data_IF_944113550143
#
_entry.id   IF_944113550143
#
_cell.length_a   1.000
_cell.length_b   1.000
_cell.length_c   1.000
_cell.angle_alpha   90.00
_cell.angle_beta   90.00
_cell.angle_gamma   90.00
#
_symmetry.space_group_name_H-M   'P 1'
#
loop_
_entity.id
_entity.type
_entity.pdbx_description
1 polymer ?
2 non-polymer ?
3 non-polymer ?
4 water ?
#
# COMPACT_ATOMS: atom_id res chain seq x y z
N UNK A 1 -20.87 -18.33 -13.86
CA UNK A 1 -22.31 -18.67 -13.61
C UNK A 1 -22.95 -17.85 -12.50
N UNK A 2 -22.12 -17.23 -11.66
CA UNK A 2 -22.59 -16.29 -10.65
C UNK A 2 -22.81 -14.93 -11.31
N UNK A 3 -23.95 -14.32 -11.05
CA UNK A 3 -24.28 -13.03 -11.63
C UNK A 3 -23.38 -11.91 -11.11
N UNK A 4 -23.19 -10.90 -11.96
CA UNK A 4 -22.47 -9.69 -11.58
C UNK A 4 -23.11 -9.03 -10.36
N UNK A 5 -24.44 -9.06 -10.31
CA UNK A 5 -25.24 -8.49 -9.24
C UNK A 5 -24.94 -9.15 -7.91
N UNK A 6 -24.75 -10.47 -7.93
CA UNK A 6 -24.43 -11.23 -6.75
C UNK A 6 -23.03 -10.87 -6.23
N UNK A 7 -22.09 -10.69 -7.15
CA UNK A 7 -20.70 -10.36 -6.79
C UNK A 7 -20.69 -9.00 -6.10
N UNK A 8 -21.33 -8.02 -6.73
CA UNK A 8 -21.41 -6.67 -6.21
C UNK A 8 -22.08 -6.64 -4.84
N UNK A 9 -23.10 -7.47 -4.66
CA UNK A 9 -23.84 -7.48 -3.40
C UNK A 9 -23.03 -8.18 -2.32
N UNK A 10 -22.34 -9.25 -2.69
CA UNK A 10 -21.51 -9.96 -1.73
C UNK A 10 -20.41 -9.05 -1.16
N UNK A 11 -19.73 -8.30 -2.01
CA UNK A 11 -18.62 -7.46 -1.59
C UNK A 11 -19.10 -6.22 -0.84
N UNK A 12 -20.23 -5.66 -1.26
CA UNK A 12 -20.87 -4.60 -0.49
C UNK A 12 -21.09 -5.06 0.96
N UNK A 13 -21.53 -6.30 1.13
CA UNK A 13 -21.84 -6.79 2.47
C UNK A 13 -20.62 -6.99 3.35
N UNK A 14 -19.45 -7.25 2.74
CA UNK A 14 -18.21 -7.37 3.53
C UNK A 14 -17.89 -6.03 4.21
N UNK A 15 -18.03 -4.93 3.45
CA UNK A 15 -17.84 -3.60 4.01
C UNK A 15 -18.97 -3.24 5.00
N UNK A 16 -20.19 -3.68 4.70
CA UNK A 16 -21.33 -3.44 5.58
C UNK A 16 -21.14 -4.17 6.92
N UNK A 17 -20.80 -5.46 6.87
CA UNK A 17 -20.45 -6.24 8.07
C UNK A 17 -19.37 -5.58 8.93
N UNK A 18 -18.28 -5.14 8.31
CA UNK A 18 -17.21 -4.44 9.03
C UNK A 18 -17.66 -3.07 9.57
N UNK A 19 -18.89 -2.69 9.27
CA UNK A 19 -19.42 -1.41 9.72
C UNK A 19 -18.48 -0.26 9.37
N UNK A 20 -18.12 -0.18 8.09
CA UNK A 20 -17.32 0.92 7.58
C UNK A 20 -17.78 1.31 6.17
N UNK A 21 -17.14 2.34 5.60
CA UNK A 21 -17.35 2.70 4.22
C UNK A 21 -16.04 2.49 3.48
N UNK A 22 -16.11 1.79 2.36
CA UNK A 22 -14.92 1.54 1.58
C UNK A 22 -15.18 1.08 0.17
N UNK A 23 -14.10 1.00 -0.59
CA UNK A 23 -14.16 0.56 -1.96
C UNK A 23 -12.97 -0.36 -2.22
N UNK A 24 -13.12 -1.30 -3.15
CA UNK A 24 -11.98 -2.08 -3.62
C UNK A 24 -11.97 -2.05 -5.14
N UNK A 25 -10.88 -1.52 -5.69
CA UNK A 25 -10.68 -1.47 -7.12
C UNK A 25 -9.86 -2.68 -7.55
N UNK A 26 -10.35 -3.38 -8.56
CA UNK A 26 -9.64 -4.50 -9.10
C UNK A 26 -9.34 -4.17 -10.57
N UNK A 27 -8.18 -4.55 -11.05
CA UNK A 27 -7.83 -4.25 -12.42
C UNK A 27 -7.44 -5.52 -13.18
N UNK A 28 -8.17 -5.85 -14.24
CA UNK A 28 -7.84 -7.02 -15.08
C UNK A 28 -7.50 -6.56 -16.49
N UNK A 29 -6.23 -6.68 -16.82
CA UNK A 29 -5.72 -6.13 -18.05
C UNK A 29 -5.76 -4.62 -17.95
N UNK A 30 -6.55 -4.02 -18.84
CA UNK A 30 -6.72 -2.55 -18.81
C UNK A 30 -8.00 -2.13 -18.07
N UNK A 31 -8.84 -3.09 -17.67
CA UNK A 31 -10.17 -2.76 -17.16
C UNK A 31 -10.26 -2.66 -15.63
N UNK A 32 -10.79 -1.55 -15.13
CA UNK A 32 -10.95 -1.31 -13.69
C UNK A 32 -12.33 -1.69 -13.23
N UNK A 33 -12.42 -2.33 -12.07
CA UNK A 33 -13.71 -2.66 -11.50
C UNK A 33 -13.72 -2.18 -10.08
N UNK A 34 -14.83 -1.57 -9.70
CA UNK A 34 -14.98 -0.91 -8.43
C UNK A 34 -16.04 -1.68 -7.65
N UNK A 35 -15.70 -2.14 -6.45
CA UNK A 35 -16.66 -2.80 -5.58
C UNK A 35 -16.73 -2.17 -4.20
N UNK A 36 -17.75 -2.48 -3.43
CA UNK A 36 -17.78 -2.05 -2.04
C UNK A 36 -19.09 -1.39 -1.71
N UNK A 37 -19.12 -0.65 -0.60
CA UNK A 37 -20.34 0.06 -0.25
C UNK A 37 -20.20 1.57 -0.32
N UNK A 38 -19.13 2.09 -0.91
CA UNK A 38 -18.99 3.54 -1.10
C UNK A 38 -18.22 3.82 -2.37
N UNK A 39 -18.85 3.52 -3.51
CA UNK A 39 -18.12 3.50 -4.76
C UNK A 39 -17.52 4.84 -5.15
N UNK A 40 -18.04 5.94 -4.59
CA UNK A 40 -17.57 7.27 -4.96
C UNK A 40 -16.17 7.58 -4.39
N UNK A 41 -15.79 6.91 -3.31
CA UNK A 41 -14.42 6.96 -2.82
C UNK A 41 -13.35 6.76 -3.92
N UNK A 42 -13.66 5.96 -4.95
CA UNK A 42 -12.69 5.55 -5.96
C UNK A 42 -11.82 6.65 -6.57
N UNK A 43 -12.35 7.86 -6.69
CA UNK A 43 -11.64 8.96 -7.35
C UNK A 43 -11.40 10.12 -6.40
N UNK A 44 -11.58 9.87 -5.10
CA UNK A 44 -11.31 10.85 -4.07
C UNK A 44 -9.88 10.67 -3.54
N UNK A 45 -9.27 11.76 -3.07
CA UNK A 45 -7.88 11.76 -2.58
C UNK A 45 -7.78 11.54 -1.07
N UNK A 46 -6.83 10.69 -0.68
CA UNK A 46 -6.54 10.37 0.72
C UNK A 46 -5.04 10.36 0.87
N UNK A 47 -4.55 10.59 2.09
CA UNK A 47 -3.12 10.43 2.32
C UNK A 47 -2.74 8.96 2.06
N UNK A 48 -1.54 8.72 1.52
CA UNK A 48 -1.17 7.33 1.22
C UNK A 48 -0.82 6.49 2.45
N UNK A 49 -0.40 7.16 3.54
CA UNK A 49 0.07 6.49 4.78
C UNK A 49 1.17 5.46 4.46
N UNK A 50 1.21 4.33 5.17
CA UNK A 50 2.31 3.36 4.97
C UNK A 50 2.46 2.87 3.52
N UNK A 51 1.42 3.01 2.68
CA UNK A 51 1.56 2.56 1.29
C UNK A 51 2.64 3.33 0.54
N UNK A 52 2.98 4.51 1.04
CA UNK A 52 4.10 5.26 0.50
C UNK A 52 5.46 4.59 0.70
N UNK A 53 5.59 3.72 1.70
CA UNK A 53 6.83 2.99 1.94
C UNK A 53 7.32 2.26 0.68
N UNK A 54 6.40 1.74 -0.13
CA UNK A 54 6.77 1.07 -1.37
C UNK A 54 7.57 2.04 -2.25
N UNK A 55 7.13 3.29 -2.31
CA UNK A 55 7.79 4.25 -3.19
C UNK A 55 9.05 4.80 -2.50
N UNK A 56 8.93 5.06 -1.20
CA UNK A 56 10.09 5.41 -0.38
C UNK A 56 11.23 4.41 -0.58
N UNK A 57 10.93 3.11 -0.49
CA UNK A 57 11.93 2.07 -0.74
C UNK A 57 12.51 2.12 -2.18
N UNK A 58 11.67 2.35 -3.19
CA UNK A 58 12.15 2.44 -4.60
C UNK A 58 13.11 3.63 -4.78
N UNK A 59 12.75 4.77 -4.22
CA UNK A 59 13.55 5.96 -4.34
C UNK A 59 14.90 5.74 -3.62
N UNK A 60 14.84 5.34 -2.34
CA UNK A 60 16.03 5.14 -1.52
C UNK A 60 17.01 4.20 -2.17
N UNK A 61 16.51 3.08 -2.68
CA UNK A 61 17.34 2.08 -3.32
C UNK A 61 17.91 2.50 -4.72
N UNK A 62 17.18 3.29 -5.50
CA UNK A 62 17.67 3.73 -6.81
C UNK A 62 18.83 4.67 -6.65
N UNK A 63 18.72 5.52 -5.64
CA UNK A 63 19.64 6.61 -5.41
C UNK A 63 20.73 6.27 -4.41
N UNK A 64 20.84 4.97 -4.13
CA UNK A 64 21.90 4.40 -3.31
C UNK A 64 21.91 4.88 -1.86
N UNK A 65 20.77 5.36 -1.36
CA UNK A 65 20.63 5.73 0.06
C UNK A 65 20.64 4.54 1.03
N UNK A 66 20.44 3.33 0.49
CA UNK A 66 20.43 2.11 1.27
C UNK A 66 20.63 0.89 0.39
N UNK A 67 20.99 -0.23 1.01
CA UNK A 67 21.04 -1.50 0.31
C UNK A 67 19.95 -2.37 0.93
N UNK A 68 19.70 -3.55 0.37
CA UNK A 68 18.62 -4.38 0.89
C UNK A 68 19.03 -5.18 2.13
N UNK A 69 20.35 -5.26 2.35
CA UNK A 69 20.92 -6.05 3.42
C UNK A 69 21.35 -5.16 4.56
N UNK A 70 21.42 -3.86 4.32
CA UNK A 70 21.80 -2.89 5.37
C UNK A 70 20.87 -2.97 6.59
N UNK A 71 21.45 -2.85 7.78
CA UNK A 71 20.69 -2.97 9.03
C UNK A 71 20.54 -1.60 9.68
N UNK A 72 19.30 -1.10 9.74
CA UNK A 72 18.98 0.16 10.39
C UNK A 72 18.85 -0.15 11.86
N UNK A 73 19.77 0.41 12.64
CA UNK A 73 19.93 0.06 14.02
C UNK A 73 18.96 0.87 14.85
N UNK A 74 18.26 0.22 15.78
CA UNK A 74 17.40 0.93 16.72
C UNK A 74 18.25 1.87 17.57
N UNK A 75 17.87 3.13 17.66
CA UNK A 75 18.66 4.14 18.39
C UNK A 75 18.44 4.07 19.91
N UNK A 76 17.57 3.19 20.37
CA UNK A 76 17.32 3.01 21.78
C UNK A 76 16.25 3.90 22.38
N UNK A 77 15.68 4.81 21.58
CA UNK A 77 14.58 5.66 22.03
C UNK A 77 13.25 4.92 21.90
N UNK A 78 12.29 5.24 22.75
CA UNK A 78 11.02 4.47 22.75
C UNK A 78 10.25 4.76 21.48
N UNK A 79 9.83 3.69 20.82
CA UNK A 79 9.06 3.79 19.59
C UNK A 79 7.62 3.41 19.93
N UNK A 80 6.68 3.82 19.08
CA UNK A 80 5.26 3.54 19.30
C UNK A 80 4.93 2.08 19.68
N UNK A 81 5.63 1.10 19.12
CA UNK A 81 5.43 -0.33 19.43
C UNK A 81 6.75 -1.01 19.77
N UNK A 82 6.73 -1.94 20.75
CA UNK A 82 7.88 -2.80 21.05
C UNK A 82 8.53 -3.51 19.87
N UNK A 83 7.73 -3.96 18.91
CA UNK A 83 8.23 -4.65 17.72
C UNK A 83 9.15 -3.76 16.85
N UNK A 84 8.99 -2.45 17.00
CA UNK A 84 9.80 -1.50 16.25
C UNK A 84 11.11 -1.18 16.95
N UNK A 85 11.27 -1.66 18.19
CA UNK A 85 12.47 -1.41 18.99
C UNK A 85 13.56 -2.47 18.75
N UNK A 86 13.93 -2.60 17.48
CA UNK A 86 14.98 -3.50 17.10
C UNK A 86 15.65 -3.06 15.79
N UNK A 87 16.74 -3.75 15.47
CA UNK A 87 17.54 -3.49 14.31
C UNK A 87 16.91 -4.23 13.15
N UNK A 88 16.67 -3.55 12.03
CA UNK A 88 16.01 -4.23 10.91
C UNK A 88 16.43 -3.75 9.55
N UNK A 89 16.26 -4.61 8.55
CA UNK A 89 16.46 -4.25 7.15
C UNK A 89 15.21 -3.53 6.62
N UNK A 90 15.29 -2.98 5.41
CA UNK A 90 14.14 -2.37 4.76
C UNK A 90 12.99 -3.35 4.64
N UNK A 91 13.28 -4.58 4.22
CA UNK A 91 12.26 -5.60 4.05
C UNK A 91 11.54 -5.93 5.33
N UNK A 92 12.29 -6.10 6.41
CA UNK A 92 11.70 -6.33 7.71
C UNK A 92 10.87 -5.12 8.13
N UNK A 93 11.38 -3.92 7.89
CA UNK A 93 10.66 -2.70 8.24
C UNK A 93 9.38 -2.52 7.44
N UNK A 94 9.36 -3.06 6.22
CA UNK A 94 8.19 -3.03 5.36
C UNK A 94 7.10 -3.94 5.95
N UNK A 95 7.49 -5.16 6.34
CA UNK A 95 6.54 -6.10 6.94
C UNK A 95 5.98 -5.58 8.27
N UNK A 96 6.79 -4.85 9.04
CA UNK A 96 6.38 -4.33 10.32
C UNK A 96 5.81 -2.91 10.22
N UNK A 97 5.86 -2.34 9.01
CA UNK A 97 5.39 -0.98 8.80
C UNK A 97 6.11 -0.04 9.78
N UNK A 98 7.42 -0.25 9.89
CA UNK A 98 8.28 0.43 10.85
C UNK A 98 8.70 1.80 10.36
N UNK A 99 7.85 2.79 10.66
CA UNK A 99 8.03 4.19 10.25
C UNK A 99 9.40 4.80 10.56
N UNK A 100 9.93 4.60 11.79
CA UNK A 100 11.26 5.16 12.13
C UNK A 100 12.37 4.86 11.09
N UNK A 101 12.33 3.67 10.52
CA UNK A 101 13.29 3.26 9.50
C UNK A 101 13.03 4.03 8.21
N UNK A 102 11.75 4.18 7.87
CA UNK A 102 11.39 4.82 6.61
C UNK A 102 11.52 6.34 6.68
N UNK A 103 11.49 6.87 7.90
CA UNK A 103 11.77 8.28 8.12
C UNK A 103 13.26 8.52 7.99
N UNK A 104 14.05 7.57 8.48
CA UNK A 104 15.50 7.65 8.33
C UNK A 104 15.87 7.62 6.86
N UNK A 105 15.21 6.73 6.11
CA UNK A 105 15.47 6.63 4.69
C UNK A 105 15.02 7.91 3.93
N UNK A 106 13.85 8.43 4.30
CA UNK A 106 13.38 9.71 3.77
C UNK A 106 14.41 10.84 3.98
N UNK A 107 14.94 10.93 5.21
CA UNK A 107 16.00 11.93 5.55
C UNK A 107 17.28 11.75 4.74
N UNK A 108 17.70 10.51 4.51
CA UNK A 108 18.89 10.24 3.68
C UNK A 108 18.69 10.76 2.26
N UNK A 109 17.52 10.47 1.70
CA UNK A 109 17.15 10.97 0.38
C UNK A 109 17.09 12.50 0.38
N UNK A 110 16.50 13.09 1.42
CA UNK A 110 16.40 14.55 1.52
C UNK A 110 15.26 15.12 0.69
N UNK A 111 14.74 16.26 1.13
CA UNK A 111 13.58 16.90 0.49
C UNK A 111 13.66 17.11 -1.03
N UNK A 112 14.72 17.76 -1.52
CA UNK A 112 14.86 18.06 -2.94
C UNK A 112 14.89 16.82 -3.82
N UNK A 113 15.64 15.80 -3.43
CA UNK A 113 15.67 14.60 -4.24
C UNK A 113 14.33 13.85 -4.15
N UNK A 114 13.63 13.98 -3.01
CA UNK A 114 12.34 13.31 -2.81
C UNK A 114 11.29 13.95 -3.71
N UNK A 115 11.22 15.28 -3.68
CA UNK A 115 10.25 16.04 -4.45
C UNK A 115 10.43 15.78 -5.95
N UNK A 116 11.69 15.78 -6.37
CA UNK A 116 12.08 15.45 -7.73
C UNK A 116 11.62 14.05 -8.13
N UNK A 117 11.83 13.06 -7.26
CA UNK A 117 11.54 11.67 -7.58
C UNK A 117 10.04 11.33 -7.54
N UNK A 118 9.32 11.94 -6.60
CA UNK A 118 7.89 11.76 -6.53
C UNK A 118 7.17 12.41 -7.73
N UNK A 119 7.68 13.56 -8.18
CA UNK A 119 7.21 14.20 -9.43
C UNK A 119 7.54 13.29 -10.62
N UNK A 120 8.74 12.74 -10.67
CA UNK A 120 9.16 11.92 -11.81
C UNK A 120 8.31 10.66 -12.02
N UNK A 121 7.86 10.02 -10.93
CA UNK A 121 7.02 8.82 -11.06
C UNK A 121 5.53 9.20 -11.11
N UNK A 122 5.26 10.48 -10.84
CA UNK A 122 3.92 11.05 -10.93
C UNK A 122 2.97 10.27 -10.02
N UNK A 123 3.23 10.37 -8.72
CA UNK A 123 2.52 9.60 -7.70
C UNK A 123 1.54 10.55 -7.03
N UNK A 124 0.24 10.21 -7.08
CA UNK A 124 -0.79 11.02 -6.43
C UNK A 124 -0.83 12.46 -6.92
N UNK A 125 -1.08 13.39 -6.02
CA UNK A 125 -1.08 14.80 -6.38
C UNK A 125 0.34 15.39 -6.48
N UNK A 126 1.33 14.55 -6.15
CA UNK A 126 2.76 14.84 -6.22
C UNK A 126 3.32 15.97 -5.33
N UNK A 127 2.50 16.53 -4.43
CA UNK A 127 2.97 17.58 -3.54
C UNK A 127 3.45 16.99 -2.23
N UNK A 128 4.73 17.16 -1.90
CA UNK A 128 5.27 16.60 -0.64
C UNK A 128 5.54 17.66 0.41
N UNK A 129 5.25 18.92 0.07
CA UNK A 129 5.44 20.05 0.99
C UNK A 129 6.89 20.30 1.34
N UNK A 130 7.11 20.71 2.58
CA UNK A 130 8.44 21.10 3.08
C UNK A 130 9.03 20.18 4.16
N UNK A 131 8.23 19.24 4.68
CA UNK A 131 8.74 18.26 5.65
C UNK A 131 9.00 16.89 5.02
N UNK A 132 10.27 16.55 4.79
CA UNK A 132 10.62 15.29 4.15
C UNK A 132 10.24 14.03 4.95
N UNK A 133 9.96 14.16 6.24
CA UNK A 133 9.73 12.98 7.05
C UNK A 133 8.28 12.70 7.52
N UNK A 134 7.29 13.43 7.02
CA UNK A 134 5.89 13.08 7.32
C UNK A 134 4.80 13.44 6.28
N UNK A 135 5.21 13.82 5.07
CA UNK A 135 4.27 14.25 4.04
C UNK A 135 3.27 13.17 3.61
N UNK A 136 3.62 11.91 3.85
CA UNK A 136 2.79 10.80 3.45
C UNK A 136 1.82 10.38 4.54
N UNK A 137 1.96 10.97 5.73
CA UNK A 137 1.13 10.62 6.88
C UNK A 137 0.06 11.64 7.17
N UNK A 138 0.37 12.93 6.99
CA UNK A 138 -0.56 14.01 7.34
C UNK A 138 -0.79 14.99 6.21
N UNK A 139 -0.34 14.66 5.02
CA UNK A 139 -0.44 15.60 3.92
C UNK A 139 0.84 16.39 3.80
N UNK A 140 1.03 17.12 2.68
CA UNK A 140 0.03 17.36 1.63
C UNK A 140 -0.10 16.28 0.53
N UNK A 141 0.74 15.25 0.55
CA UNK A 141 0.63 14.20 -0.47
C UNK A 141 -0.66 13.43 -0.27
N UNK A 142 -1.41 13.27 -1.37
CA UNK A 142 -2.69 12.54 -1.39
C UNK A 142 -2.75 11.79 -2.70
N UNK A 143 -3.54 10.73 -2.73
CA UNK A 143 -3.63 9.83 -3.88
C UNK A 143 -5.02 9.18 -3.85
N UNK A 144 -5.56 8.85 -5.02
CA UNK A 144 -6.88 8.23 -5.09
C UNK A 144 -6.72 6.73 -5.20
N UNK A 145 -7.73 5.97 -4.70
CA UNK A 145 -7.70 4.53 -4.84
C UNK A 145 -7.44 4.06 -6.29
N UNK A 146 -7.93 4.82 -7.29
CA UNK A 146 -7.66 4.50 -8.71
C UNK A 146 -6.17 4.65 -9.06
N UNK A 147 -5.57 5.77 -8.67
CA UNK A 147 -4.14 5.96 -8.81
C UNK A 147 -3.34 4.88 -8.08
N UNK A 148 -3.81 4.43 -6.92
CA UNK A 148 -3.09 3.37 -6.19
C UNK A 148 -3.06 2.05 -6.96
N UNK A 149 -4.20 1.58 -7.49
CA UNK A 149 -4.17 0.35 -8.33
C UNK A 149 -3.28 0.51 -9.51
N UNK A 150 -3.28 1.68 -10.12
CA UNK A 150 -2.45 1.92 -11.29
C UNK A 150 -0.97 1.82 -10.91
N UNK A 151 -0.62 2.37 -9.74
CA UNK A 151 0.72 2.21 -9.22
C UNK A 151 1.05 0.75 -8.93
N UNK A 152 0.11 0.01 -8.33
CA UNK A 152 0.34 -1.40 -8.04
C UNK A 152 0.56 -2.18 -9.34
N UNK A 153 -0.25 -1.87 -10.35
CA UNK A 153 -0.18 -2.46 -11.68
C UNK A 153 1.18 -2.15 -12.32
N UNK A 154 1.60 -0.88 -12.30
CA UNK A 154 2.93 -0.51 -12.79
C UNK A 154 4.04 -1.30 -12.11
N UNK A 155 4.06 -1.29 -10.77
CA UNK A 155 5.08 -1.99 -10.03
C UNK A 155 5.10 -3.50 -10.33
N UNK A 156 3.93 -4.13 -10.34
CA UNK A 156 3.86 -5.58 -10.56
C UNK A 156 4.40 -5.99 -11.94
N UNK A 157 4.34 -5.05 -12.90
CA UNK A 157 4.75 -5.31 -14.28
C UNK A 157 6.07 -4.60 -14.60
N UNK A 158 6.77 -4.16 -13.56
CA UNK A 158 8.03 -3.47 -13.76
C UNK A 158 8.00 -2.25 -14.67
N UNK A 159 6.87 -1.53 -14.69
CA UNK A 159 6.73 -0.37 -15.58
C UNK A 159 7.09 0.98 -14.97
N UNK A 160 7.42 1.01 -13.68
CA UNK A 160 7.81 2.29 -13.06
C UNK A 160 9.18 2.74 -13.56
N UNK A 161 9.45 4.07 -13.56
CA UNK A 161 10.75 4.50 -14.10
C UNK A 161 11.94 4.24 -13.13
N UNK A 162 12.21 2.96 -12.87
CA UNK A 162 13.28 2.56 -11.95
C UNK A 162 13.93 1.37 -12.63
N UNK A 163 15.16 1.04 -12.23
CA UNK A 163 15.80 -0.17 -12.72
C UNK A 163 14.92 -1.37 -12.43
N UNK A 164 14.96 -2.35 -13.33
CA UNK A 164 14.27 -3.62 -13.14
C UNK A 164 14.66 -4.27 -11.80
N UNK A 165 15.94 -4.14 -11.42
CA UNK A 165 16.43 -4.79 -10.19
C UNK A 165 15.97 -4.05 -8.92
N UNK A 166 15.85 -2.73 -8.99
CA UNK A 166 15.22 -1.96 -7.92
C UNK A 166 13.78 -2.43 -7.65
N UNK A 167 12.98 -2.55 -8.72
CA UNK A 167 11.58 -2.97 -8.60
C UNK A 167 11.44 -4.40 -8.11
N UNK A 168 12.33 -5.27 -8.54
CA UNK A 168 12.34 -6.64 -8.03
C UNK A 168 12.73 -6.68 -6.56
N UNK A 169 13.61 -5.78 -6.12
CA UNK A 169 14.10 -5.78 -4.73
C UNK A 169 12.95 -5.43 -3.79
N UNK A 170 12.23 -4.36 -4.13
CA UNK A 170 11.03 -3.94 -3.39
C UNK A 170 9.86 -4.96 -3.48
N UNK A 171 9.57 -5.48 -4.66
CA UNK A 171 8.47 -6.46 -4.78
C UNK A 171 8.64 -7.65 -3.83
N UNK A 172 9.88 -8.09 -3.68
CA UNK A 172 10.25 -9.20 -2.84
C UNK A 172 9.97 -8.92 -1.35
N UNK A 173 9.89 -7.64 -0.99
CA UNK A 173 9.56 -7.20 0.39
C UNK A 173 8.07 -7.22 0.71
N UNK A 174 7.24 -7.52 -0.29
CA UNK A 174 5.81 -7.26 -0.20
C UNK A 174 4.94 -8.50 -0.13
N UNK A 175 5.53 -9.68 -0.16
CA UNK A 175 4.75 -10.91 -0.09
C UNK A 175 4.11 -11.09 1.28
N UNK A 176 2.78 -11.10 1.34
CA UNK A 176 2.11 -11.23 2.64
C UNK A 176 1.23 -12.48 2.82
N UNK A 177 1.05 -13.26 1.76
CA UNK A 177 0.12 -14.40 1.81
C UNK A 177 0.29 -15.34 0.63
N UNK A 178 0.22 -16.66 0.89
CA UNK A 178 0.10 -17.68 -0.16
C UNK A 178 -1.22 -18.42 -0.01
N UNK A 179 -1.99 -18.52 -1.09
CA UNK A 179 -3.27 -19.23 -1.02
C UNK A 179 -3.31 -20.32 -2.09
N UNK A 180 -2.63 -21.43 -1.78
CA UNK A 180 -2.39 -22.59 -2.69
C UNK A 180 -2.09 -22.28 -4.16
N UNK A 181 -0.86 -21.86 -4.44
CA UNK A 181 -0.45 -21.51 -5.80
C UNK A 181 -0.52 -20.02 -6.13
N UNK A 182 -1.46 -19.33 -5.49
CA UNK A 182 -1.62 -17.87 -5.59
C UNK A 182 -0.78 -17.15 -4.52
N UNK A 183 -0.04 -16.13 -4.93
CA UNK A 183 0.73 -15.31 -4.00
C UNK A 183 0.20 -13.88 -3.96
N UNK A 184 -0.08 -13.38 -2.75
CA UNK A 184 -0.57 -12.00 -2.58
C UNK A 184 0.58 -11.12 -2.12
N UNK A 185 0.85 -10.10 -2.93
CA UNK A 185 1.85 -9.07 -2.65
C UNK A 185 1.11 -7.77 -2.39
N UNK A 186 1.26 -7.19 -1.22
CA UNK A 186 0.48 -6.00 -0.89
C UNK A 186 1.14 -5.18 0.21
N UNK A 187 0.77 -3.91 0.31
CA UNK A 187 1.20 -3.06 1.42
C UNK A 187 -0.01 -2.43 2.11
N UNK A 188 -0.11 -2.58 3.42
CA UNK A 188 -1.21 -2.00 4.16
C UNK A 188 -0.86 -0.59 4.57
N UNK A 189 -1.87 0.18 4.94
CA UNK A 189 -1.70 1.58 5.30
C UNK A 189 -2.83 1.99 6.22
N UNK A 190 -2.51 2.84 7.21
CA UNK A 190 -3.52 3.38 8.12
C UNK A 190 -3.08 4.79 8.51
N UNK A 191 -3.84 5.79 8.09
CA UNK A 191 -3.53 7.17 8.37
C UNK A 191 -4.30 7.53 9.59
N UNK A 192 -3.65 7.47 10.75
CA UNK A 192 -4.26 7.77 12.04
C UNK A 192 -4.29 9.27 12.35
N UNK A 193 -3.30 10.00 11.84
CA UNK A 193 -3.17 11.43 12.14
C UNK A 193 -3.86 12.32 11.13
N UNK A 194 -5.11 11.99 10.83
CA UNK A 194 -5.90 12.66 9.79
C UNK A 194 -7.37 12.35 10.14
N UNK A 195 -8.31 13.23 9.79
CA UNK A 195 -9.74 12.96 10.06
C UNK A 195 -10.58 13.14 8.81
N UNK A 196 -11.39 12.13 8.44
CA UNK A 196 -11.45 10.80 9.07
C UNK A 196 -10.21 9.94 8.74
N UNK A 197 -9.95 8.92 9.56
CA UNK A 197 -8.79 8.06 9.34
C UNK A 197 -9.01 7.18 8.11
N UNK A 198 -7.95 6.92 7.36
CA UNK A 198 -8.05 6.13 6.15
C UNK A 198 -7.25 4.82 6.25
N UNK A 199 -7.85 3.71 5.79
CA UNK A 199 -7.17 2.44 5.71
C UNK A 199 -6.96 2.04 4.25
N UNK A 200 -5.81 1.43 3.97
CA UNK A 200 -5.44 0.99 2.65
C UNK A 200 -4.95 -0.44 2.72
N UNK A 201 -5.21 -1.19 1.66
CA UNK A 201 -4.42 -2.37 1.37
C UNK A 201 -4.27 -2.41 -0.16
N UNK A 202 -3.05 -2.21 -0.63
CA UNK A 202 -2.78 -2.07 -2.05
C UNK A 202 -1.75 -3.11 -2.46
N UNK A 203 -2.00 -3.75 -3.61
CA UNK A 203 -1.09 -4.77 -4.09
C UNK A 203 -1.54 -5.48 -5.35
N UNK A 204 -1.17 -6.75 -5.47
CA UNK A 204 -1.63 -7.57 -6.57
C UNK A 204 -1.56 -9.01 -6.14
N UNK A 205 -2.39 -9.83 -6.79
CA UNK A 205 -2.33 -11.28 -6.70
C UNK A 205 -1.55 -11.76 -7.91
N UNK A 206 -0.50 -12.54 -7.65
CA UNK A 206 0.17 -13.30 -8.70
C UNK A 206 -0.36 -14.74 -8.68
N UNK A 207 -1.01 -15.12 -9.78
CA UNK A 207 -1.60 -16.45 -9.89
C UNK A 207 -0.56 -17.48 -10.35
N UNK A 208 -0.87 -18.77 -10.21
CA UNK A 208 0.08 -19.84 -10.54
C UNK A 208 0.54 -19.78 -12.00
N UNK A 209 -0.42 -19.52 -12.90
CA UNK A 209 -0.18 -19.34 -14.34
C UNK A 209 0.58 -18.06 -14.69
N UNK A 210 1.05 -17.32 -13.68
CA UNK A 210 1.84 -16.10 -13.88
C UNK A 210 1.11 -14.79 -14.12
N UNK A 211 -0.23 -14.83 -14.22
CA UNK A 211 -1.02 -13.60 -14.43
C UNK A 211 -1.15 -12.79 -13.14
N UNK A 212 -1.06 -11.46 -13.28
CA UNK A 212 -1.08 -10.54 -12.12
C UNK A 212 -2.31 -9.63 -12.08
N UNK A 213 -3.07 -9.69 -10.98
CA UNK A 213 -4.28 -8.87 -10.82
C UNK A 213 -4.10 -7.88 -9.67
N UNK A 214 -3.84 -6.62 -10.00
CA UNK A 214 -3.70 -5.51 -9.05
C UNK A 214 -5.01 -5.15 -8.35
N UNK A 215 -4.94 -4.74 -7.09
CA UNK A 215 -6.10 -4.25 -6.35
C UNK A 215 -5.70 -3.10 -5.45
N UNK A 216 -6.69 -2.32 -5.02
CA UNK A 216 -6.50 -1.39 -3.94
C UNK A 216 -7.77 -1.28 -3.13
N UNK A 217 -7.69 -1.67 -1.87
CA UNK A 217 -8.80 -1.45 -0.95
C UNK A 217 -8.57 -0.13 -0.22
N UNK A 218 -9.64 0.66 -0.09
CA UNK A 218 -9.57 1.92 0.59
C UNK A 218 -10.81 2.08 1.42
N UNK A 219 -10.65 2.24 2.72
CA UNK A 219 -11.81 2.39 3.57
C UNK A 219 -11.58 3.42 4.68
N UNK A 220 -12.65 3.75 5.39
CA UNK A 220 -12.54 4.60 6.55
C UNK A 220 -12.32 3.77 7.83
N UNK A 221 -11.25 4.08 8.57
CA UNK A 221 -10.97 3.42 9.86
C UNK A 221 -11.53 4.23 11.04
N UNK A 222 -12.01 3.53 12.06
CA UNK A 222 -12.45 4.17 13.31
C UNK A 222 -11.52 3.81 14.47
N UNK A 223 -11.74 4.42 15.64
CA UNK A 223 -11.15 3.95 16.90
C UNK A 223 -11.75 2.59 17.28
N UNK A 224 -10.88 1.67 17.70
CA UNK A 224 -11.30 0.34 18.16
C UNK A 224 -11.53 -0.62 17.01
N UNK A 225 -11.32 -0.13 15.79
CA UNK A 225 -11.38 -0.94 14.60
C UNK A 225 -10.07 -1.69 14.49
N UNK A 226 -10.15 -2.96 14.15
CA UNK A 226 -8.96 -3.79 14.07
C UNK A 226 -8.29 -3.74 12.66
N UNK A 227 -6.97 -3.60 12.63
CA UNK A 227 -6.22 -3.44 11.38
C UNK A 227 -6.37 -4.55 10.37
N UNK A 228 -6.66 -5.76 10.84
CA UNK A 228 -6.79 -6.92 9.95
C UNK A 228 -8.18 -7.10 9.28
N UNK A 229 -9.11 -6.17 9.49
CA UNK A 229 -10.33 -6.19 8.67
C UNK A 229 -9.99 -5.82 7.23
N UNK A 230 -9.07 -4.87 7.04
CA UNK A 230 -8.55 -4.53 5.72
C UNK A 230 -8.18 -5.79 4.97
N UNK A 231 -7.44 -6.68 5.63
CA UNK A 231 -7.05 -7.96 5.06
C UNK A 231 -8.24 -8.91 4.86
N UNK A 232 -9.05 -9.10 5.91
CA UNK A 232 -10.23 -9.95 5.83
C UNK A 232 -11.13 -9.58 4.65
N UNK A 233 -11.42 -8.29 4.49
CA UNK A 233 -12.31 -7.81 3.44
C UNK A 233 -11.68 -8.04 2.08
N UNK A 234 -10.36 -7.84 1.99
CA UNK A 234 -9.65 -7.98 0.73
C UNK A 234 -9.64 -9.42 0.29
N UNK A 235 -9.30 -10.34 1.20
CA UNK A 235 -9.24 -11.78 0.87
C UNK A 235 -10.61 -12.31 0.47
N UNK A 236 -11.64 -11.96 1.25
CA UNK A 236 -13.02 -12.33 0.95
C UNK A 236 -13.47 -11.85 -0.43
N UNK A 237 -13.06 -10.65 -0.84
CA UNK A 237 -13.46 -10.06 -2.11
C UNK A 237 -12.70 -10.71 -3.24
N UNK A 238 -11.41 -10.96 -3.03
CA UNK A 238 -10.62 -11.61 -4.05
C UNK A 238 -11.12 -13.05 -4.27
N UNK A 239 -11.51 -13.72 -3.19
CA UNK A 239 -12.04 -15.09 -3.29
C UNK A 239 -13.43 -15.10 -3.94
N UNK A 240 -14.31 -14.20 -3.49
CA UNK A 240 -15.65 -14.08 -4.08
C UNK A 240 -15.58 -13.98 -5.60
N UNK A 241 -14.60 -13.24 -6.11
CA UNK A 241 -14.43 -13.01 -7.54
C UNK A 241 -13.63 -14.13 -8.23
N UNK A 242 -13.24 -15.15 -7.47
CA UNK A 242 -12.45 -16.26 -8.01
C UNK A 242 -11.03 -15.91 -8.43
N UNK A 243 -10.53 -14.77 -7.95
CA UNK A 243 -9.18 -14.30 -8.23
C UNK A 243 -8.18 -15.09 -7.39
N UNK A 244 -8.62 -15.50 -6.21
CA UNK A 244 -7.91 -16.49 -5.40
C UNK A 244 -8.87 -17.60 -4.91
X LIG B 1 17.99 18.57 0.66
X LIG B 1 18.70 19.41 -0.29
X LIG B 1 17.85 19.24 1.96
X LIG B 1 16.65 18.32 0.13
X LIG B 1 18.70 17.30 0.83
X LIG C 1 2.67 5.85 13.53
X LIG C 1 2.89 5.81 12.15
X LIG C 1 2.31 4.80 11.38
X LIG C 1 2.38 4.58 10.07
X LIG C 1 1.68 3.49 9.78
X LIG C 1 1.11 2.97 10.94
X LIG C 1 1.28 3.86 13.39
X LIG C 1 1.88 4.88 14.15
X LIG C 1 3.35 6.99 14.31
X LIG C 1 1.53 2.97 8.35
X LIG C 1 0.79 0.55 11.35
X LIG C 1 0.72 0.36 12.87
X LIG C 1 -0.08 -0.54 10.64
X LIG C 1 -1.36 -0.93 11.44
X LIG C 1 0.84 -1.79 10.48
X LIG C 1 0.97 -3.94 9.75
X LIG C 1 1.51 3.82 11.99
X LIG C 1 3.22 6.91 15.64
X LIG C 1 0.31 1.91 11.03
X LIG C 1 0.20 -4.73 8.98
X LIG C 1 0.64 3.56 7.73
X LIG C 1 3.96 7.89 13.73
X LIG C 1 0.25 1.31 13.53
X LIG C 1 1.11 -0.75 13.34
X LIG C 1 -1.29 -1.10 8.24
X LIG C 1 0.51 0.51 8.21
X LIG C 1 0.34 -3.14 10.68
X LIG C 1 2.20 -3.89 9.64
X LIG C 1 -0.62 0.02 8.97
#
# INVERSE_FOLDING_TARGET
>A
HISSQQHEKAIKSYFDEAQTQGVIIIKEGKNLSTYGNALARANKEYVPASTFKMLNALIGLENHKATTNEIFKWDGKKRTYPMWEKDMTLGEAMALSAVPVYQELARRTGLELMQKEVKRVNFGNTNIGTQVDNFWLVGPLKITPVQEVNFADDLAHNRLPFKLETQEEVKKMLLIKEVNGSKIYAKSGWGMGVTPQVGWLTGWVEQANGKKIPFSLNLEMKEGMSGSIRNEITYKSLENLGII
>B hetero
1 SO4 S O1 O2 O3 O4
>C hetero
1 MXC C1 C2 C3 C4 C5 C6 C7 C8 C9 C10 C11 C12 C13 C14 C15 C16 N1 N2 N3 N4 O1 O2 O3 O4 O5 O6 O7 O8 S1
#
